data_IF_560169452677
#
_entry.id   IF_560169452677
#
_cell.length_a   1.000
_cell.length_b   1.000
_cell.length_c   1.000
_cell.angle_alpha   90.00
_cell.angle_beta   90.00
_cell.angle_gamma   90.00
#
_symmetry.space_group_name_H-M   'P 1'
#
loop_
_entity.id
_entity.type
_entity.pdbx_description
1 polymer ?
#
# COMPACT_ATOMS: atom_id res chain seq x y z
N UNK A 1 2.54 30.10 36.42
CA UNK A 1 1.14 29.24 35.31
C UNK A 1 2.11 28.18 34.75
N UNK A 2 2.05 26.99 34.84
CA UNK A 2 2.19 25.86 33.67
C UNK A 2 1.66 25.80 32.93
N UNK A 3 1.99 26.29 31.70
CA UNK A 3 1.59 26.20 30.24
C UNK A 3 1.12 24.65 30.12
N UNK A 4 0.40 24.19 29.60
CA UNK A 4 0.22 22.49 29.62
C UNK A 4 1.26 22.19 28.16
N UNK A 5 1.91 21.49 28.49
CA UNK A 5 2.35 20.42 27.18
C UNK A 5 1.10 19.66 26.61
N UNK A 6 1.25 20.16 25.54
CA UNK A 6 0.56 19.44 24.20
C UNK A 6 1.04 18.41 24.10
N UNK A 7 0.37 17.39 24.91
CA UNK A 7 0.98 15.96 24.57
C UNK A 7 0.68 15.75 23.13
N UNK A 8 1.68 15.87 22.44
CA UNK A 8 1.47 15.31 20.50
C UNK A 8 1.29 13.90 20.99
N UNK A 9 0.36 13.68 20.37
CA UNK A 9 0.46 12.02 20.13
C UNK A 9 1.09 11.18 19.43
N UNK A 10 2.47 10.81 19.94
CA UNK A 10 4.10 10.42 19.36
C UNK A 10 3.18 9.08 18.94
N UNK A 11 2.49 8.53 17.84
CA UNK A 11 2.24 7.37 17.34
C UNK A 11 2.94 7.30 15.79
N UNK A 12 3.90 6.69 16.12
CA UNK A 12 4.89 6.30 14.71
C UNK A 12 4.49 5.73 13.88
N UNK A 13 4.26 6.03 12.74
CA UNK A 13 4.28 5.30 11.60
C UNK A 13 2.78 4.89 10.96
N UNK A 14 2.59 3.73 11.09
CA UNK A 14 1.22 3.16 11.01
C UNK A 14 -0.07 4.18 11.71
N UNK A 15 0.11 4.15 12.73
CA UNK A 15 -0.99 4.95 13.71
C UNK A 15 -0.94 6.65 12.88
N UNK A 16 -0.19 6.77 12.68
CA UNK A 16 -0.76 7.96 11.88
C UNK A 16 -1.14 8.13 10.57
N UNK A 17 -0.62 7.03 9.95
CA UNK A 17 -1.30 6.79 8.63
C UNK A 17 -2.64 6.49 8.49
N UNK A 18 -2.96 6.13 9.79
CA UNK A 18 -4.61 5.74 9.72
C UNK A 18 -5.18 6.74 10.24
N UNK A 19 -5.01 7.93 11.16
CA UNK A 19 -5.29 8.77 11.62
C UNK A 19 -5.33 9.37 10.17
N UNK A 20 -4.39 9.92 9.21
CA UNK A 20 -4.79 11.01 8.30
C UNK A 20 -5.57 10.76 7.42
N UNK A 21 -5.68 9.07 6.66
CA UNK A 21 -6.62 8.29 6.52
C UNK A 21 -8.12 8.60 7.00
N UNK A 22 -8.21 8.12 8.13
CA UNK A 22 -9.42 8.96 9.04
C UNK A 22 -10.02 10.51 8.47
N UNK A 23 -9.08 11.36 8.84
CA UNK A 23 -9.44 12.57 8.34
C UNK A 23 -9.72 12.80 6.80
N UNK A 24 -9.10 12.23 5.61
CA UNK A 24 -9.62 11.68 4.18
C UNK A 24 -10.88 11.58 4.31
N UNK A 25 -11.51 10.10 4.89
CA UNK A 25 -12.47 10.39 4.87
C UNK A 25 -13.94 10.93 5.77
N UNK A 26 -13.28 11.50 6.55
CA UNK A 26 -14.18 12.88 7.25
C UNK A 26 -14.47 13.48 6.04
N UNK A 27 -13.59 14.35 5.25
CA UNK A 27 -13.34 15.05 4.29
C UNK A 27 -14.58 14.80 3.20
N UNK A 28 -14.13 13.59 2.66
CA UNK A 28 -14.72 13.14 1.66
C UNK A 28 -16.52 12.91 1.80
N UNK A 29 -16.92 12.40 3.17
CA UNK A 29 -17.99 12.60 3.55
C UNK A 29 -18.73 13.48 4.01
N UNK A 30 -18.21 14.59 4.25
CA UNK A 30 -18.92 16.05 4.60
C UNK A 30 -18.37 16.91 3.59
N UNK A 31 -17.51 16.85 2.25
CA UNK A 31 -17.81 17.89 1.62
C UNK A 31 -18.09 16.51 -0.03
N UNK A 32 -16.91 16.03 -0.47
CA UNK A 32 -17.37 15.29 -1.48
C UNK A 32 -15.52 14.74 -1.57
N UNK A 33 -15.40 13.90 -2.45
CA UNK A 33 -13.68 12.96 -2.89
C UNK A 33 -13.28 14.24 -3.65
N UNK A 34 -13.67 15.45 -4.14
CA UNK A 34 -13.05 16.53 -4.80
C UNK A 34 -11.50 17.67 -3.89
N UNK A 35 -12.86 17.58 -2.69
CA UNK A 35 -12.33 18.74 -1.74
C UNK A 35 -11.79 17.87 -0.76
N UNK A 36 -11.76 16.41 -0.43
CA UNK A 36 -10.85 15.86 0.74
C UNK A 36 -9.16 15.36 -0.32
N UNK A 37 -9.39 15.32 -1.53
CA UNK A 37 -8.28 14.92 -2.18
C UNK A 37 -7.44 16.24 -2.55
N UNK A 38 -8.38 17.75 -3.03
CA UNK A 38 -6.97 18.95 -2.95
C UNK A 38 -6.24 19.08 -1.25
N UNK A 39 -7.79 18.98 -0.56
CA UNK A 39 -7.17 19.51 0.87
C UNK A 39 -6.04 18.46 1.32
N UNK A 40 -5.91 17.50 1.37
CA UNK A 40 -4.94 16.49 1.70
C UNK A 40 -3.70 16.55 0.63
N UNK A 41 -3.77 16.59 -0.67
CA UNK A 41 -2.69 17.05 -1.06
C UNK A 41 -2.04 18.45 -1.10
N UNK A 42 -2.99 19.56 -0.74
CA UNK A 42 -1.66 20.53 -0.57
C UNK A 42 -1.65 20.23 1.19
N UNK A 43 -2.08 19.28 2.02
CA UNK A 43 -1.14 19.46 3.19
C UNK A 43 -0.12 18.60 3.26
N UNK A 44 -0.17 17.17 2.39
CA UNK A 44 1.64 16.87 2.12
C UNK A 44 2.59 17.63 1.40
N UNK A 45 1.72 18.55 0.15
CA UNK A 45 2.97 19.39 -0.45
C UNK A 45 3.69 20.69 0.12
N UNK A 46 2.84 21.01 1.86
CA UNK A 46 3.51 21.74 2.83
C UNK A 46 5.17 20.98 3.13
N UNK A 47 5.30 19.69 2.43
CA UNK A 47 6.15 19.13 3.36
C UNK A 47 7.26 18.68 2.09
N UNK A 48 6.65 17.95 0.81
CA UNK A 48 6.63 17.72 0.04
C UNK A 48 6.43 17.71 -1.49
N UNK A 49 6.60 18.92 -2.04
CA UNK A 49 5.97 19.50 -2.76
C UNK A 49 6.01 18.96 -4.66
N UNK A 50 6.51 18.02 -4.46
CA UNK A 50 6.14 16.68 -5.56
C UNK A 50 5.42 15.92 -5.33
N UNK A 51 4.79 15.78 -4.26
CA UNK A 51 3.56 14.83 -4.38
C UNK A 51 2.19 15.54 -4.98
N UNK A 52 1.45 14.33 -5.87
CA UNK A 52 0.46 14.89 -6.82
C UNK A 52 -0.90 14.67 -6.13
N UNK A 53 -1.84 14.79 -6.56
CA UNK A 53 -3.50 14.24 -6.39
C UNK A 53 -3.31 12.89 -6.74
N UNK A 54 -2.47 12.74 -8.08
CA UNK A 54 -3.18 11.07 -7.96
C UNK A 54 -1.82 10.49 -7.28
N UNK A 55 -0.39 11.14 -6.85
CA UNK A 55 -0.05 10.30 -5.56
C UNK A 55 -0.66 9.95 -4.41
N UNK A 56 -1.98 10.82 -4.33
CA UNK A 56 -2.47 11.23 -3.01
C UNK A 56 -4.23 9.87 -3.04
N UNK A 57 -4.53 10.42 -4.03
CA UNK A 57 -5.14 9.32 -4.76
C UNK A 57 -4.83 7.65 -4.75
N UNK A 58 -4.01 7.56 -5.30
CA UNK A 58 -3.75 6.17 -5.62
C UNK A 58 -3.39 5.60 -4.23
N UNK A 59 -2.36 6.50 -3.19
CA UNK A 59 -2.22 6.15 -1.56
C UNK A 59 -3.47 5.60 -1.08
N UNK A 60 -4.82 6.56 -1.01
CA UNK A 60 -5.91 6.43 -0.45
C UNK A 60 -6.46 4.91 -0.98
N UNK A 61 -6.57 4.86 -2.44
CA UNK A 61 -7.34 3.77 -2.75
C UNK A 61 -6.29 2.04 -1.88
N UNK A 62 -4.96 2.23 -1.91
CA UNK A 62 -3.98 1.37 -1.56
C UNK A 62 -4.16 0.75 0.03
N UNK A 63 -4.22 2.36 0.81
CA UNK A 63 -4.09 2.14 2.04
C UNK A 63 -6.10 1.68 2.55
N UNK A 64 -6.95 2.07 2.20
CA UNK A 64 -8.23 1.58 2.15
C UNK A 64 -8.66 -0.15 1.73
N UNK A 65 -7.81 -0.32 0.52
CA UNK A 65 -7.83 -2.00 0.49
C UNK A 65 -7.33 -2.83 1.43
N UNK A 66 -5.83 -2.31 1.97
CA UNK A 66 -5.35 -2.75 3.50
C UNK A 66 -5.94 -2.76 4.06
N UNK A 67 -6.72 -1.85 4.90
CA UNK A 67 -7.35 -1.45 5.71
C UNK A 67 -8.21 -3.00 6.03
N UNK A 68 -9.10 -2.99 4.86
CA UNK A 68 -9.97 -4.46 5.06
C UNK A 68 -9.72 -6.16 5.23
N UNK A 69 -8.38 -5.83 5.04
CA UNK A 69 -7.63 -7.18 5.81
C UNK A 69 -7.61 -8.49 4.46
N UNK A 70 -8.40 -7.82 3.17
CA UNK A 70 -8.45 -8.67 2.30
C UNK A 70 -6.96 -8.41 1.46
N UNK A 71 -6.09 -8.07 2.03
CA UNK A 71 -4.71 -7.64 0.91
C UNK A 71 -3.32 -8.32 1.78
N UNK A 72 -3.31 -9.38 1.02
CA UNK A 72 -2.04 -10.31 1.66
C UNK A 72 -1.00 -10.59 0.60
N UNK A 73 -0.49 -9.47 0.71
CA UNK A 73 1.29 -9.41 -0.25
C UNK A 73 1.72 -10.49 -0.08
N UNK A 74 2.32 -11.00 1.44
CA UNK A 74 2.84 -12.34 1.56
C UNK A 74 2.40 -13.53 1.16
N UNK A 75 1.09 -13.96 1.22
CA UNK A 75 0.24 -14.71 0.81
C UNK A 75 0.47 -14.83 -0.84
N UNK A 76 0.19 -13.70 -1.11
CA UNK A 76 0.60 -13.05 -3.19
C UNK A 76 2.34 -14.17 -3.65
N UNK A 77 3.14 -13.32 -2.84
CA UNK A 77 4.91 -13.37 -3.07
C UNK A 77 4.92 -15.01 -2.92
N UNK A 78 4.23 -15.83 -1.77
CA UNK A 78 4.50 -17.40 -1.76
C UNK A 78 3.61 -18.14 -2.65
N UNK A 79 2.65 -17.91 -3.70
CA UNK A 79 1.99 -18.52 -4.74
C UNK A 79 3.01 -18.11 -5.98
N UNK A 80 3.73 -16.55 -5.78
CA UNK A 80 4.64 -16.49 -6.92
C UNK A 80 5.90 -17.31 -7.28
N UNK A 81 5.82 -17.83 -5.85
CA UNK A 81 7.42 -18.68 -5.57
C UNK A 81 6.96 -19.93 -6.19
N UNK A 82 6.11 -20.39 -5.66
CA UNK A 82 5.52 -21.93 -5.75
C UNK A 82 5.54 -21.95 -7.45
N UNK A 83 4.48 -20.82 -8.10
CA UNK A 83 4.68 -21.08 -9.70
C UNK A 83 5.94 -21.23 -10.23
N UNK A 84 7.25 -20.39 -9.59
CA UNK A 84 8.15 -20.32 -10.06
C UNK A 84 8.89 -21.80 -10.01
N UNK A 85 9.11 -22.25 -9.17
CA UNK A 85 9.30 -23.82 -8.27
C UNK A 85 8.58 -24.60 -9.33
N UNK A 86 7.83 -24.70 -9.88
CA UNK A 86 6.95 -25.58 -10.40
C UNK A 86 7.29 -25.55 -11.99
N UNK A 87 7.17 -24.18 -12.47
CA UNK A 87 8.05 -23.95 -13.80
C UNK A 87 9.46 -24.41 -13.88
N UNK A 88 10.36 -23.84 -12.95
CA UNK A 88 11.67 -24.93 -12.98
C UNK A 88 11.61 -26.11 -13.41
N UNK A 89 10.78 -26.97 -12.01
CA UNK A 89 10.39 -28.47 -12.41
C UNK A 89 10.13 -28.54 -13.34
N UNK A 90 9.39 -28.38 -14.23
CA UNK A 90 9.06 -28.99 -15.76
C UNK A 90 9.88 -28.57 -16.22
N UNK A 91 11.09 -27.33 -16.62
CA UNK A 91 12.07 -27.27 -17.28
C UNK A 91 12.70 -28.35 -17.10
N UNK A 92 13.22 -28.83 -16.01
CA UNK A 92 14.31 -29.72 -15.46
C UNK A 92 13.89 -31.44 -16.05
N UNK A 93 12.69 -31.16 -15.89
CA UNK A 93 12.34 -32.64 -16.38
C UNK A 93 11.90 -32.25 -17.78
N UNK A 94 11.84 -31.65 -18.58
CA UNK A 94 11.70 -31.72 -20.15
C UNK A 94 12.79 -31.66 -20.81
N UNK A 95 14.00 -31.42 -19.95
CA UNK A 95 15.34 -31.20 -20.49
C UNK A 95 15.94 -32.95 -20.23
N UNK A 96 15.41 -33.15 -18.73
CA UNK A 96 16.05 -34.78 -19.02
C UNK A 96 15.16 -35.71 -19.73
N UNK A 97 14.54 -35.36 -20.00
CA UNK A 97 13.40 -36.44 -21.23
C UNK A 97 13.91 -36.42 -22.42
N UNK A 98 14.02 -35.38 -22.96
CA UNK A 98 15.28 -35.20 -24.39
C UNK A 98 16.49 -35.73 -24.51
N UNK A 99 17.23 -35.86 -23.54
CA UNK A 99 18.61 -36.70 -23.25
C UNK A 99 18.09 -38.28 -23.66
N UNK A 100 16.85 -38.66 -22.67
CA UNK A 100 16.63 -40.36 -22.72
C UNK A 100 15.97 -40.47 -24.22
N UNK A 101 15.63 -39.80 -25.20
CA UNK A 101 15.33 -40.25 -26.14
C UNK A 101 16.10 -39.97 -27.03
N UNK A 102 16.99 -39.50 -27.20
CA UNK A 102 18.27 -39.45 -27.99
C UNK A 102 19.54 -40.06 -27.89
N UNK A 103 19.24 -41.57 -27.34
CA UNK A 103 20.10 -42.83 -27.10
C UNK A 103 19.39 -44.27 -28.04
#
# INVERSE_FOLDING_TARGET
MAGKEKKGTDSTGTARATHELSEYEMLEYDYDEDVALSVTTRAFQRHDASITREDVRSTVKVVRAARTGSVDVAAERERMESKAEAAVTEILYNIGNTEAEAK
#
